data_IF_618329446125
#
_entry.id   IF_618329446125
#
_cell.length_a   1.000
_cell.length_b   1.000
_cell.length_c   1.000
_cell.angle_alpha   90.00
_cell.angle_beta   90.00
_cell.angle_gamma   90.00
#
_symmetry.space_group_name_H-M   'P 1'
#
loop_
_entity.id
_entity.type
_entity.pdbx_description
1 polymer ?
#
# COMPACT_ATOMS: atom_id res chain seq x y z
N UNK A 1 -21.65 1.86 9.61
CA UNK A 1 -20.02 2.38 8.73
C UNK A 1 -19.22 3.69 8.81
N UNK A 2 -18.19 2.33 9.18
CA UNK A 2 -17.36 3.79 9.65
C UNK A 2 -15.88 2.86 9.37
N UNK A 3 -14.71 3.83 8.98
CA UNK A 3 -13.36 4.00 9.15
C UNK A 3 -12.91 4.21 10.30
N UNK A 4 -12.09 3.73 10.62
CA UNK A 4 -11.83 3.87 12.30
C UNK A 4 -10.54 3.66 12.56
N UNK A 5 -9.91 4.45 13.32
CA UNK A 5 -8.73 4.92 13.97
C UNK A 5 -8.33 4.41 15.52
N UNK A 6 -7.17 4.00 15.83
CA UNK A 6 -7.05 4.00 17.13
C UNK A 6 -5.69 5.09 17.87
N UNK A 7 -5.01 4.80 18.61
CA UNK A 7 -4.16 5.69 19.06
C UNK A 7 -2.95 5.50 19.22
N UNK A 8 -2.39 6.52 18.37
CA UNK A 8 -1.45 6.24 17.61
C UNK A 8 0.06 6.23 18.87
N UNK A 9 0.40 5.24 19.69
CA UNK A 9 1.34 4.99 20.08
C UNK A 9 2.33 3.93 20.31
N UNK A 10 2.29 3.18 18.78
CA UNK A 10 3.58 2.22 18.79
C UNK A 10 4.90 3.25 17.77
N UNK A 11 6.00 3.15 18.96
CA UNK A 11 7.19 4.16 17.93
C UNK A 11 7.87 3.30 16.93
N UNK A 12 7.81 4.10 16.20
CA UNK A 12 8.64 3.70 14.78
C UNK A 12 9.44 4.50 13.84
N UNK A 13 10.45 4.17 13.48
CA UNK A 13 11.34 5.37 12.83
C UNK A 13 11.09 7.25 13.35
N UNK A 14 11.13 7.23 14.19
CA UNK A 14 10.84 8.53 14.94
C UNK A 14 9.77 9.36 15.09
N UNK A 15 8.30 8.31 14.48
CA UNK A 15 7.27 9.01 14.97
C UNK A 15 6.30 7.57 15.87
N UNK A 16 5.44 8.09 15.97
CA UNK A 16 4.12 7.16 16.80
C UNK A 16 3.26 7.02 15.72
N UNK A 17 2.76 5.80 15.09
CA UNK A 17 1.64 5.06 14.57
C UNK A 17 0.78 4.41 15.12
N UNK A 18 -0.53 4.50 14.33
CA UNK A 18 -1.99 4.16 14.68
C UNK A 18 -2.49 3.12 13.61
N UNK A 19 -3.23 2.25 13.60
CA UNK A 19 -3.87 1.58 12.90
C UNK A 19 -5.19 2.38 12.13
N UNK A 20 -5.01 2.11 10.92
CA UNK A 20 -6.66 2.62 10.36
C UNK A 20 -7.23 1.23 9.52
N UNK A 21 -8.40 0.99 9.74
CA UNK A 21 -9.64 -0.17 9.35
C UNK A 21 -10.44 0.27 8.78
N UNK A 22 -11.31 -0.78 8.27
CA UNK A 22 -12.47 -0.51 7.72
C UNK A 22 -13.63 -1.55 8.39
N UNK A 23 -14.46 -1.54 9.28
CA UNK A 23 -15.26 -2.49 9.67
C UNK A 23 -16.38 -2.87 8.77
N UNK A 24 -16.73 -1.93 7.35
CA UNK A 24 -17.36 -3.04 6.13
C UNK A 24 -17.00 -3.24 5.46
N UNK A 25 -15.64 -2.90 5.09
CA UNK A 25 -14.89 -4.09 3.62
C UNK A 25 -13.53 -3.51 3.56
N UNK A 26 -12.48 -4.36 3.36
CA UNK A 26 -11.20 -3.76 2.48
C UNK A 26 -11.42 -2.85 1.53
N UNK A 27 -12.35 -2.50 0.45
CA UNK A 27 -12.67 -1.67 -0.55
C UNK A 27 -13.13 -0.47 0.16
N UNK A 28 -13.64 -0.14 1.03
CA UNK A 28 -13.86 1.19 1.81
C UNK A 28 -12.93 1.73 2.20
N UNK A 29 -11.76 0.86 2.83
CA UNK A 29 -10.84 0.88 3.43
C UNK A 29 -9.66 1.89 2.49
N UNK A 30 -9.21 0.94 1.37
CA UNK A 30 -9.11 1.41 0.36
C UNK A 30 -8.99 2.43 -0.40
N UNK A 31 -10.27 3.37 -0.64
CA UNK A 31 -11.21 4.16 -1.12
C UNK A 31 -10.82 5.44 -0.06
N UNK A 32 -10.41 4.99 1.39
CA UNK A 32 -10.31 5.96 2.58
C UNK A 32 -8.58 5.98 2.20
N UNK A 33 -8.31 5.16 2.32
CA UNK A 33 -6.81 4.73 2.09
C UNK A 33 -5.60 5.99 1.12
N UNK A 34 -7.10 5.75 -0.12
CA UNK A 34 -6.62 6.50 -0.88
C UNK A 34 -6.55 8.10 -1.10
N UNK A 35 -7.46 8.50 -0.85
CA UNK A 35 -7.88 10.12 -0.45
C UNK A 35 -6.97 10.59 1.06
N UNK A 36 -6.29 9.89 1.44
CA UNK A 36 -5.05 9.95 2.44
C UNK A 36 -4.12 10.02 1.81
N UNK A 37 -3.61 10.17 0.72
CA UNK A 37 -2.69 9.63 -0.38
C UNK A 37 -1.49 8.42 0.17
N UNK A 38 -2.08 7.42 1.39
CA UNK A 38 -1.46 5.74 0.93
C UNK A 38 -0.83 5.20 0.01
N UNK A 39 0.07 4.91 0.61
CA UNK A 39 -0.06 3.74 -1.07
C UNK A 39 -0.19 2.23 -0.76
N UNK A 40 -0.61 1.81 -1.87
CA UNK A 40 -1.54 -0.07 -1.34
C UNK A 40 -0.22 -0.62 -1.33
N UNK A 41 0.77 -1.00 -1.37
CA UNK A 41 2.03 -1.05 -0.86
C UNK A 41 1.84 -1.31 0.67
N UNK A 42 1.92 -0.35 1.27
CA UNK A 42 1.56 -0.15 3.20
C UNK A 42 0.36 -1.03 3.75
N UNK A 43 -0.59 -1.54 3.01
CA UNK A 43 -1.82 -2.10 3.42
C UNK A 43 -1.49 -3.63 3.74
N UNK A 44 -1.67 -4.20 4.90
CA UNK A 44 -1.43 -5.18 5.58
C UNK A 44 -2.06 -6.46 5.90
N UNK A 45 -2.87 -6.21 4.40
CA UNK A 45 -3.82 -7.32 4.50
C UNK A 45 -5.09 -6.96 5.56
N UNK A 46 -5.34 -6.41 6.55
CA UNK A 46 -6.70 -5.95 6.91
C UNK A 46 -6.81 -4.40 7.78
N UNK A 47 -5.51 -3.64 7.47
CA UNK A 47 -4.92 -2.79 8.33
C UNK A 47 -4.27 -2.04 7.15
N UNK A 48 -3.93 -0.48 7.31
CA UNK A 48 -2.67 0.55 7.45
C UNK A 48 -2.06 0.65 8.51
N UNK A 49 -1.20 0.72 8.50
CA UNK A 49 -0.60 1.45 9.94
C UNK A 49 -0.01 2.95 9.36
N UNK A 50 -0.45 4.05 10.40
CA UNK A 50 -0.56 5.30 9.58
C UNK A 50 0.41 6.46 11.23
N UNK A 51 1.02 7.02 10.51
CA UNK A 51 1.74 7.62 11.88
C UNK A 51 1.03 9.05 12.08
N UNK A 52 1.26 9.68 13.40
CA UNK A 52 0.01 10.53 13.91
C UNK A 52 -0.32 11.52 13.47
N UNK A 53 0.67 12.35 12.29
CA UNK A 53 0.04 13.12 11.15
C UNK A 53 -0.42 13.45 10.84
N UNK A 54 -0.85 11.78 9.77
CA UNK A 54 -1.90 10.88 8.42
C UNK A 54 -3.19 10.77 9.67
N UNK A 55 -2.61 10.66 11.12
CA UNK A 55 -4.02 9.62 11.72
C UNK A 55 -5.28 11.17 11.93
N UNK A 56 -4.24 12.58 12.39
CA UNK A 56 -5.01 13.61 12.56
C UNK A 56 -5.59 13.56 11.49
N UNK A 57 -5.13 13.60 9.49
CA UNK A 57 -5.74 13.85 8.79
C UNK A 57 -7.47 13.09 8.37
N UNK A 58 -6.86 11.78 8.74
CA UNK A 58 -7.83 10.72 9.06
C UNK A 58 -9.26 10.99 10.01
N UNK A 59 -8.95 11.44 10.91
CA UNK A 59 -9.72 12.63 11.56
C UNK A 59 -10.54 13.46 11.06
N UNK A 60 -10.14 14.47 10.61
CA UNK A 60 -10.59 15.42 9.79
C UNK A 60 -11.24 15.16 8.58
N UNK A 61 -11.29 13.74 8.03
CA UNK A 61 -11.49 13.33 6.60
C UNK A 61 -12.96 12.42 7.13
N UNK A 62 -12.91 12.43 8.40
CA UNK A 62 -14.63 11.30 9.02
C UNK A 62 -14.11 10.23 9.53
N UNK A 63 -13.17 9.81 9.68
CA UNK A 63 -12.71 8.40 10.95
C UNK A 63 -12.72 8.47 11.63
N UNK A 64 -13.70 6.98 12.40
CA UNK A 64 -13.55 7.48 14.00
C UNK A 64 -12.50 7.07 15.27
N UNK A 65 -12.27 7.69 15.81
CA UNK A 65 -11.16 7.86 16.78
C UNK A 65 -11.96 6.54 17.86
N UNK A 66 -10.84 5.46 17.66
CA UNK A 66 -11.46 4.14 19.20
C UNK A 66 -10.39 3.91 19.73
N UNK A 67 -10.61 2.82 20.88
CA UNK A 67 -9.09 2.82 21.51
C UNK A 67 -8.95 1.31 20.59
N UNK A 68 -7.71 0.45 20.76
CA UNK A 68 -7.40 -0.34 20.12
C UNK A 68 -7.84 -1.52 20.32
N UNK A 69 -8.30 -1.84 21.66
CA UNK A 69 -9.34 -3.30 21.62
C UNK A 69 -10.66 -2.82 21.25
N UNK A 70 -11.46 -1.76 21.08
CA UNK A 70 -12.41 -1.88 20.15
C UNK A 70 -12.36 -1.82 18.61
N UNK A 71 -11.57 -1.00 18.05
CA UNK A 71 -10.77 -1.67 16.69
C UNK A 71 -10.94 -3.05 16.57
N UNK A 72 -9.89 -3.61 16.71
CA UNK A 72 -9.75 -5.23 16.97
C UNK A 72 -10.61 -6.22 17.01
N UNK A 73 -12.06 -5.74 17.92
CA UNK A 73 -13.31 -6.11 18.20
C UNK A 73 -14.07 -5.95 17.13
N UNK A 74 -14.33 -4.87 16.47
CA UNK A 74 -15.32 -4.28 15.46
C UNK A 74 -14.46 -5.00 14.35
N UNK A 75 -12.82 -4.88 13.91
CA UNK A 75 -12.85 -5.65 12.74
C UNK A 75 -13.34 -7.11 12.72
N UNK A 76 -13.28 -7.99 13.68
CA UNK A 76 -13.49 -8.96 14.15
C UNK A 76 -14.97 -9.41 13.72
N UNK A 77 -15.52 -8.57 14.28
CA UNK A 77 -17.26 -8.70 13.77
C UNK A 77 -17.72 -8.52 12.69
N UNK A 78 -16.85 -7.99 12.09
CA UNK A 78 -16.95 -7.79 10.64
C UNK A 78 -16.61 -8.94 9.40
N UNK A 79 -16.17 -9.80 10.00
CA UNK A 79 -14.89 -10.86 9.50
C UNK A 79 -13.93 -10.63 9.06
N UNK A 80 -13.23 -9.58 9.02
CA UNK A 80 -12.20 -9.10 8.41
C UNK A 80 -10.64 -8.88 8.84
N UNK A 81 -10.90 -9.51 10.00
CA UNK A 81 -9.90 -9.84 10.75
C UNK A 81 -8.80 -11.05 10.14
N UNK A 82 -7.80 -10.75 9.87
CA UNK A 82 -7.02 -11.57 9.51
C UNK A 82 -5.90 -12.01 10.56
N UNK A 83 -6.10 -13.92 10.38
CA UNK A 83 -5.15 -14.21 10.87
C UNK A 83 -3.30 -14.03 10.88
N UNK A 84 -2.67 -13.71 11.74
CA UNK A 84 -0.61 -13.60 11.65
C UNK A 84 -0.39 -14.24 10.18
N UNK A 85 -0.82 -15.21 10.06
CA UNK A 85 -0.51 -16.58 9.28
C UNK A 85 -1.17 -16.29 8.02
N UNK A 86 -1.65 -15.52 7.66
CA UNK A 86 -2.45 -14.85 6.46
C UNK A 86 -2.22 -13.49 6.25
N UNK A 87 -1.21 -12.74 6.86
CA UNK A 87 -1.15 -11.29 6.65
C UNK A 87 -0.06 -11.26 5.26
N UNK A 88 -0.30 -10.29 4.52
CA UNK A 88 0.76 -10.84 3.25
C UNK A 88 2.02 -10.79 3.69
N UNK A 89 3.14 -10.10 4.87
CA UNK A 89 4.35 -10.16 5.37
C UNK A 89 5.07 -8.89 4.31
N UNK A 90 6.19 -9.05 5.30
CA UNK A 90 7.42 -7.93 4.93
C UNK A 90 7.57 -7.77 3.11
N UNK A 91 7.68 -6.68 2.78
CA UNK A 91 8.18 -6.85 0.73
C UNK A 91 9.60 -6.72 1.35
N UNK A 92 9.54 -7.33 0.09
CA UNK A 92 11.13 -8.03 -0.29
C UNK A 92 11.84 -7.11 -1.81
N UNK A 93 12.63 -6.25 -1.54
CA UNK A 93 13.16 -6.15 -3.12
C UNK A 93 13.91 -7.47 -3.80
N UNK A 94 13.34 -7.23 -4.97
CA UNK A 94 13.70 -8.50 -6.32
C UNK A 94 14.64 -7.96 -6.99
N UNK A 95 14.18 -6.94 -7.44
CA UNK A 95 15.53 -6.08 -8.65
C UNK A 95 15.12 -4.52 -8.73
N UNK A 96 16.06 -4.41 -9.15
CA UNK A 96 16.35 -2.63 -9.34
C UNK A 96 17.39 -2.05 -10.66
N UNK A 97 16.65 -1.20 -11.39
CA UNK A 97 16.91 -0.88 -12.72
C UNK A 97 16.87 0.57 -12.63
N UNK A 98 18.00 1.26 -13.22
CA UNK A 98 18.15 2.90 -13.37
C UNK A 98 18.13 3.16 -14.84
N UNK A 99 18.28 4.49 -15.43
CA UNK A 99 17.89 4.93 -16.35
C UNK A 99 18.54 4.48 -17.51
N UNK A 100 20.07 4.42 -16.80
CA UNK A 100 21.18 4.14 -17.87
C UNK A 100 21.01 2.24 -18.81
N UNK A 101 19.99 1.66 -18.49
CA UNK A 101 20.05 -0.05 -18.50
C UNK A 101 19.11 0.23 -19.87
N UNK A 102 19.71 -0.73 -20.59
CA UNK A 102 18.26 -1.28 -21.41
C UNK A 102 17.30 -2.06 -20.63
N UNK A 103 16.05 -1.90 -21.41
CA UNK A 103 14.64 -2.29 -20.72
C UNK A 103 14.88 -3.82 -19.55
N UNK A 104 14.49 -3.25 -18.22
CA UNK A 104 14.63 -4.69 -17.20
C UNK A 104 14.21 -5.89 -17.69
N UNK A 105 14.49 -6.97 -17.33
CA UNK A 105 13.69 -8.70 -17.60
C UNK A 105 12.91 -8.71 -16.87
N UNK A 106 11.63 -7.54 -16.58
CA UNK A 106 10.77 -7.82 -15.37
C UNK A 106 9.91 -8.90 -15.03
N UNK A 107 9.70 -9.49 -16.56
CA UNK A 107 8.54 -10.58 -16.29
C UNK A 107 9.60 -11.97 -15.86
N UNK A 108 10.54 -11.77 -15.59
CA UNK A 108 11.50 -12.78 -15.41
C UNK A 108 11.25 -12.75 -13.54
N UNK A 109 11.49 -11.58 -12.79
CA UNK A 109 11.50 -11.35 -11.94
C UNK A 109 10.38 -11.01 -11.13
N UNK A 110 9.70 -9.90 -11.67
CA UNK A 110 8.20 -10.26 -10.84
C UNK A 110 6.71 -10.49 -12.38
N UNK A 111 6.64 -11.64 -12.45
CA UNK A 111 5.50 -12.00 -13.68
C UNK A 111 4.45 -11.65 -13.47
N UNK A 112 3.89 -11.01 -12.30
CA UNK A 112 2.12 -11.29 -11.67
C UNK A 112 2.12 -10.02 -12.17
N UNK A 113 3.43 -9.13 -12.30
CA UNK A 113 2.63 -7.47 -13.08
C UNK A 113 3.21 -7.38 -14.48
N UNK A 114 3.38 -8.24 -14.91
CA UNK A 114 3.32 -8.06 -16.53
C UNK A 114 1.73 -7.87 -17.12
N UNK A 115 0.38 -8.66 -16.21
CA UNK A 115 -0.51 -8.50 -17.39
C UNK A 115 -1.06 -6.93 -16.99
N UNK A 116 -0.97 -6.28 -18.42
CA UNK A 116 -1.60 -5.13 -18.64
C UNK A 116 -0.73 -3.57 -18.45
N UNK A 117 -0.19 -3.84 -16.77
CA UNK A 117 0.33 -2.84 -16.19
C UNK A 117 1.99 -2.76 -17.08
N UNK A 118 2.48 -3.46 -17.47
CA UNK A 118 3.85 -3.49 -17.97
C UNK A 118 4.00 -2.06 -19.27
N UNK A 119 2.55 -2.48 -20.07
CA UNK A 119 2.69 -1.34 -21.68
C UNK A 119 2.49 -0.02 -20.95
N UNK A 120 1.80 0.27 -19.85
CA UNK A 120 1.80 1.46 -19.50
C UNK A 120 2.91 2.52 -18.77
N UNK A 121 3.95 1.69 -18.39
CA UNK A 121 5.16 1.90 -17.65
C UNK A 121 6.38 2.00 -18.76
N UNK A 122 6.34 1.19 -19.96
CA UNK A 122 7.89 0.97 -21.49
C UNK A 122 7.82 2.86 -21.63
N UNK A 123 7.09 3.73 -21.70
CA UNK A 123 7.00 4.72 -22.45
C UNK A 123 8.17 5.60 -21.57
N UNK A 124 8.02 5.10 -20.38
CA UNK A 124 9.06 6.16 -19.82
C UNK A 124 10.55 5.50 -19.13
N UNK A 125 10.70 4.45 -19.57
CA UNK A 125 11.86 3.80 -18.85
C UNK A 125 12.92 4.30 -19.32
N UNK A 126 13.40 5.25 -20.04
CA UNK A 126 14.54 5.64 -20.27
C UNK A 126 14.84 7.06 -19.30
N UNK A 127 14.18 7.11 -18.49
CA UNK A 127 14.50 8.03 -17.15
C UNK A 127 14.03 7.82 -15.94
N UNK A 128 13.53 6.67 -16.03
CA UNK A 128 13.14 6.23 -14.44
C UNK A 128 13.88 5.17 -13.69
N UNK A 129 14.04 5.45 -13.02
CA UNK A 129 14.67 4.12 -11.68
C UNK A 129 13.38 3.43 -11.41
N UNK A 130 13.55 2.07 -11.41
CA UNK A 130 12.44 1.63 -10.99
C UNK A 130 13.20 0.04 -10.20
N UNK A 131 12.39 -0.02 -8.95
CA UNK A 131 12.68 -1.31 -8.25
C UNK A 131 11.12 -1.96 -8.25
N UNK A 132 11.32 -3.53 -8.42
CA UNK A 132 10.50 -4.65 -8.09
C UNK A 132 10.85 -4.79 -6.55
N UNK A 133 9.47 -4.96 -6.43
CA UNK A 133 8.97 -5.77 -4.42
C UNK A 133 8.54 -7.24 -5.20
N UNK A 134 8.57 -8.16 -4.08
CA UNK A 134 7.33 -9.17 -3.52
C UNK A 134 7.35 -9.69 -2.31
N UNK A 135 5.84 -9.77 -1.92
CA UNK A 135 5.53 -10.25 -0.84
C UNK A 135 4.62 -11.76 -0.85
N UNK A 136 5.10 -13.01 -0.35
CA UNK A 136 4.11 -13.74 -0.65
C UNK A 136 3.42 -14.05 -2.02
N UNK A 137 2.33 -13.46 -2.33
CA UNK A 137 1.33 -13.59 -3.54
C UNK A 137 1.38 -11.99 -3.89
N UNK A 138 1.99 -11.31 -3.71
CA UNK A 138 1.99 -9.84 -4.30
C UNK A 138 3.37 -9.44 -4.85
N UNK A 139 2.95 -8.75 -5.96
CA UNK A 139 4.29 -8.55 -6.38
C UNK A 139 4.01 -6.88 -6.63
N UNK A 140 5.18 -5.34 -6.53
CA UNK A 140 4.60 -4.68 -7.25
C UNK A 140 6.11 -3.62 -7.89
N UNK A 141 6.11 -2.83 -8.85
CA UNK A 141 6.83 -1.99 -9.46
C UNK A 141 6.70 -0.77 -8.91
N UNK A 142 7.67 -0.13 -8.51
CA UNK A 142 7.90 1.46 -8.02
C UNK A 142 9.05 1.71 -9.41
N UNK A 143 8.02 2.79 -10.30
CA UNK A 143 8.88 3.53 -10.82
C UNK A 143 8.60 5.20 -10.64
N UNK A 144 10.24 5.65 -10.52
CA UNK A 144 10.56 6.92 -9.97
C UNK A 144 11.05 7.56 -11.60
N UNK A 145 10.41 8.53 -11.84
CA UNK A 145 10.84 9.54 -12.79
C UNK A 145 10.81 11.24 -12.72
N UNK A 146 10.84 11.70 -13.82
CA UNK A 146 10.69 13.73 -13.44
C UNK A 146 9.93 14.05 -13.29
N UNK A 147 8.71 12.96 -13.13
CA UNK A 147 7.30 13.75 -12.70
C UNK A 147 6.55 13.21 -11.88
N UNK A 148 7.38 12.10 -11.24
CA UNK A 148 7.41 11.95 -9.75
C UNK A 148 7.19 10.32 -9.81
N UNK A 149 6.43 9.41 -9.05
CA UNK A 149 6.68 8.42 -8.14
C UNK A 149 5.47 7.50 -8.55
N UNK A 150 5.56 6.98 -9.51
CA UNK A 150 4.27 6.11 -10.05
C UNK A 150 4.57 4.48 -9.45
N UNK A 151 3.20 3.91 -8.67
CA UNK A 151 2.95 2.52 -8.14
C UNK A 151 2.71 1.86 -9.55
N UNK A 152 3.15 0.43 -9.91
CA UNK A 152 2.45 -0.72 -10.14
C UNK A 152 2.57 -1.55 -9.95
N UNK A 153 1.50 -2.20 -9.30
CA UNK A 153 1.65 -3.60 -9.12
C UNK A 153 0.25 -4.77 -9.35
N UNK A 154 0.32 -6.23 -8.90
CA UNK A 154 -0.95 -7.15 -9.06
C UNK A 154 -0.69 -7.10 -7.55
N UNK A 155 -2.24 -6.52 -6.94
CA UNK A 155 -2.16 -6.99 -5.79
C UNK A 155 -3.22 -7.75 -5.61
N UNK A 156 -4.00 -8.08 -4.17
CA UNK A 156 -5.15 -9.01 -4.60
C UNK A 156 -6.57 -8.18 -4.92
N UNK A 157 -6.78 -7.16 -5.20
CA UNK A 157 -8.24 -6.35 -6.04
C UNK A 157 -7.98 -6.12 -7.46
N UNK A 158 -6.68 -6.83 -7.87
CA UNK A 158 -5.98 -6.41 -9.25
C UNK A 158 -4.46 -5.72 -9.37
N UNK A 159 -4.45 -5.10 -10.58
CA UNK A 159 -3.46 -4.55 -10.93
C UNK A 159 -3.82 -3.15 -10.78
N UNK A 160 -3.38 -2.05 -10.09
CA UNK A 160 -2.96 -1.15 -9.58
C UNK A 160 -1.94 -0.33 -10.50
N UNK A 161 -2.18 1.04 -10.97
CA UNK A 161 -1.26 2.14 -11.48
C UNK A 161 -1.92 3.42 -10.92
N UNK A 162 -0.79 4.14 -10.03
CA UNK A 162 -0.68 5.33 -9.75
C UNK A 162 0.38 6.24 -9.71
N UNK A 163 0.12 7.24 -10.38
CA UNK A 163 0.89 8.43 -10.68
C UNK A 163 0.85 9.14 -9.06
N UNK A 164 1.76 9.34 -8.14
CA UNK A 164 1.84 10.20 -7.07
C UNK A 164 2.96 11.39 -8.06
N UNK A 165 2.37 12.64 -8.10
CA UNK A 165 3.15 13.93 -8.46
C UNK A 165 3.10 14.45 -6.96
N UNK A 166 4.33 15.13 -6.81
CA UNK A 166 4.57 15.77 -5.38
C UNK A 166 3.40 16.97 -5.47
#
# INVERSE_FOLDING_TARGET
MAVLVDEAIWPWRGARWAHLVSDVSVAELHDFADRLGLRRMSFQGDHYDVPESVRAEALEMGAEAVPGRDLVRRLRGAGLRLASTERPGRWEEVGRWTAAWSSPDVGRVVPDVLAGAFQMVVADWTTAGTVAFRRRSESALVVEDDAGVSLVGSLPDGVESRHHGD
#
